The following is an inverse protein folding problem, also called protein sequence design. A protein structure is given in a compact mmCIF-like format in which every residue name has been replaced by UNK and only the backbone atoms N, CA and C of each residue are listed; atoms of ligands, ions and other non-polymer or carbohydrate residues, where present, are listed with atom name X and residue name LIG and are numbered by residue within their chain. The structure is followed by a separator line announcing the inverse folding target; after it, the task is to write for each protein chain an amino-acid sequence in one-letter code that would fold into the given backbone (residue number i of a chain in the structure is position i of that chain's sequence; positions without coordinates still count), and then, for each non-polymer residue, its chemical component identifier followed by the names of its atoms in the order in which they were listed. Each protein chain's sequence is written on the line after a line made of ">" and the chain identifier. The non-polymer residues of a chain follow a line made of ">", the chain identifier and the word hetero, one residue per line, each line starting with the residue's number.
data_IF_174483891940
#
_entry.id   IF_174483891940
#
_cell.length_a   1.000
_cell.length_b   1.000
_cell.length_c   1.000
_cell.angle_alpha   90.00
_cell.angle_beta   90.00
_cell.angle_gamma   90.00
#
_symmetry.space_group_name_H-M   'P 1'
#
loop_
_entity.id
_entity.type
_entity.pdbx_description
1 polymer ?
#
# COMPACT_ATOMS: atom_id res chain seq x y z
N UNK A 1 -49.16 -18.60 -9.42
CA UNK A 1 -48.05 -19.22 -8.54
C UNK A 1 -47.04 -18.70 -8.37
N UNK A 2 -46.90 -18.78 -6.86
CA UNK A 2 -45.83 -18.05 -5.97
C UNK A 2 -44.26 -18.90 -5.73
N UNK A 3 -43.17 -18.42 -5.84
CA UNK A 3 -42.42 -18.27 -5.53
C UNK A 3 -41.31 -16.84 -5.34
N UNK A 4 -41.29 -16.11 -5.00
CA UNK A 4 -40.68 -16.09 -3.49
C UNK A 4 -38.85 -15.14 -4.14
N UNK A 5 -38.88 -14.39 -3.99
CA UNK A 5 -37.97 -13.04 -4.00
C UNK A 5 -37.86 -13.54 -2.67
N UNK A 6 -35.96 -13.80 -2.08
CA UNK A 6 -35.39 -13.82 -1.15
C UNK A 6 -34.50 -12.73 -1.14
N UNK A 7 -35.17 -11.29 -0.33
CA UNK A 7 -34.74 -10.24 0.01
C UNK A 7 -33.27 -10.04 0.83
N UNK A 8 -32.26 -9.84 -0.11
CA UNK A 8 -31.21 -10.06 0.98
C UNK A 8 -30.72 -8.30 0.55
N UNK A 9 -31.44 -7.20 1.37
CA UNK A 9 -30.83 -5.99 1.38
C UNK A 9 -30.17 -5.25 2.84
N UNK A 10 -29.37 -5.35 2.28
CA UNK A 10 -28.03 -4.48 3.14
C UNK A 10 -27.99 -3.16 2.46
N UNK A 11 -28.28 -2.41 3.55
CA UNK A 11 -28.90 -0.85 2.71
C UNK A 11 -27.53 -0.22 2.76
N UNK A 12 -27.35 0.70 1.65
CA UNK A 12 -26.38 1.88 1.74
C UNK A 12 -27.13 2.59 2.51
N UNK A 13 -26.23 3.66 3.53
CA UNK A 13 -26.34 5.10 3.84
C UNK A 13 -24.76 4.72 4.75
N UNK A 14 -24.04 5.41 4.58
CA UNK A 14 -23.53 6.51 5.32
C UNK A 14 -23.66 7.93 5.11
N UNK A 15 -24.26 8.51 5.92
CA UNK A 15 -24.76 9.79 6.02
C UNK A 15 -24.68 10.29 7.76
N UNK A 16 -23.78 11.24 7.94
CA UNK A 16 -24.25 12.30 8.93
C UNK A 16 -24.47 12.04 10.31
N UNK A 17 -23.38 11.80 11.44
CA UNK A 17 -23.74 12.32 12.96
C UNK A 17 -23.60 14.28 13.04
N UNK A 18 -24.40 14.81 13.46
CA UNK A 18 -24.22 15.96 14.57
C UNK A 18 -25.44 16.40 15.34
N UNK A 19 -24.55 16.01 16.47
CA UNK A 19 -24.54 16.92 18.00
C UNK A 19 -25.78 16.93 18.83
N UNK A 20 -25.20 17.07 20.21
CA UNK A 20 -26.05 17.05 21.63
C UNK A 20 -26.72 16.09 22.30
N UNK A 21 -25.95 16.70 23.29
CA UNK A 21 -26.27 16.02 25.07
C UNK A 21 -27.82 15.96 25.50
N UNK A 22 -28.07 15.01 26.12
CA UNK A 22 -28.18 14.96 27.77
C UNK A 22 -28.28 14.33 28.49
N UNK A 23 -28.13 14.17 29.93
CA UNK A 23 -28.02 12.71 30.54
C UNK A 23 -28.82 12.38 31.50
N UNK A 24 -29.16 11.01 31.75
CA UNK A 24 -28.94 10.47 33.20
C UNK A 24 -30.00 9.05 33.00
N UNK A 25 -28.66 7.55 33.57
CA UNK A 25 -28.82 6.88 34.65
C UNK A 25 -30.05 5.49 34.29
N UNK A 26 -29.61 4.59 34.37
CA UNK A 26 -30.08 3.63 35.55
C UNK A 26 -30.11 2.04 34.59
N UNK A 27 -29.58 1.21 35.02
CA UNK A 27 -29.54 -0.12 34.49
C UNK A 27 -28.59 -0.82 33.26
N UNK A 28 -28.00 -1.45 33.78
CA UNK A 28 -26.78 -1.63 32.85
C UNK A 28 -27.71 -3.06 32.24
N UNK A 29 -28.16 -2.94 30.57
CA UNK A 29 -28.18 -4.13 30.21
C UNK A 29 -27.04 -3.92 29.45
N UNK A 30 -26.03 -4.69 28.80
CA UNK A 30 -25.61 -4.95 28.11
C UNK A 30 -26.14 -5.57 26.64
N UNK A 31 -26.24 -5.02 25.98
CA UNK A 31 -26.66 -5.10 24.67
C UNK A 31 -25.68 -5.15 24.44
N UNK A 32 -24.79 -5.93 24.40
CA UNK A 32 -24.26 -6.89 22.86
C UNK A 32 -25.01 -7.13 21.58
N UNK A 33 -25.16 -5.69 21.02
CA UNK A 33 -25.63 -5.90 19.62
C UNK A 33 -24.39 -6.45 19.21
N UNK A 34 -24.41 -7.76 19.29
CA UNK A 34 -23.75 -8.49 18.26
C UNK A 34 -24.10 -7.96 16.85
N UNK A 35 -23.54 -7.20 16.23
CA UNK A 35 -23.50 -7.19 14.78
C UNK A 35 -24.10 -8.55 14.34
N UNK A 36 -24.98 -8.76 13.44
CA UNK A 36 -24.84 -10.05 12.82
C UNK A 36 -23.85 -10.43 11.87
N UNK A 37 -22.96 -11.45 12.99
CA UNK A 37 -21.98 -11.65 11.68
C UNK A 37 -22.46 -12.32 10.49
N UNK A 38 -22.31 -11.71 9.46
CA UNK A 38 -21.91 -11.74 8.47
C UNK A 38 -21.38 -13.53 8.39
N UNK A 39 -22.57 -14.50 7.81
CA UNK A 39 -21.27 -15.72 7.70
C UNK A 39 -20.50 -14.80 5.82
N UNK A 40 -19.18 -15.32 6.43
CA UNK A 40 -18.07 -15.41 5.55
C UNK A 40 -18.30 -15.59 3.92
N UNK A 41 -18.41 -14.70 3.12
CA UNK A 41 -18.60 -14.89 1.96
C UNK A 41 -17.21 -15.72 1.37
N UNK A 42 -17.89 -16.58 0.87
CA UNK A 42 -16.48 -17.53 -0.05
C UNK A 42 -15.54 -16.20 -1.09
N UNK A 43 -14.52 -15.99 -0.90
CA UNK A 43 -13.94 -15.16 -1.99
C UNK A 43 -13.61 -15.84 -3.77
N UNK A 44 -14.48 -15.07 -4.02
CA UNK A 44 -13.94 -15.75 -5.82
C UNK A 44 -14.06 -14.20 -6.65
N UNK A 45 -12.72 -14.70 -7.40
CA UNK A 45 -12.44 -14.26 -9.16
C UNK A 45 -12.90 -14.65 -9.90
N UNK A 46 -13.93 -13.73 -10.62
CA UNK A 46 -13.96 -14.07 -11.81
C UNK A 46 -13.42 -13.14 -12.69
N UNK A 47 -12.99 -13.37 -14.35
CA UNK A 47 -12.74 -12.32 -15.31
C UNK A 47 -13.70 -12.02 -15.45
N UNK A 48 -13.22 -10.24 -15.63
CA UNK A 48 -14.67 -9.35 -16.38
C UNK A 48 -15.31 -10.01 -17.83
N UNK A 49 -16.26 -10.29 -18.32
CA UNK A 49 -16.73 -10.08 -19.72
C UNK A 49 -17.87 -9.13 -20.08
N UNK A 50 -17.27 -8.44 -20.94
CA UNK A 50 -15.73 -8.57 -21.75
C UNK A 50 -14.40 -8.21 -21.07
N UNK A 51 -13.16 -8.52 -20.86
CA UNK A 51 -12.42 -7.85 -20.59
C UNK A 51 -12.52 -6.36 -21.04
N UNK A 52 -11.96 -5.46 -20.09
CA UNK A 52 -11.65 -3.82 -20.38
C UNK A 52 -10.12 -4.03 -21.57
N UNK A 53 -10.10 -3.30 -22.56
CA UNK A 53 -8.77 -3.14 -22.96
C UNK A 53 -7.99 -2.25 -22.63
N UNK A 54 -7.33 -2.93 -21.18
CA UNK A 54 -5.89 -1.99 -20.55
C UNK A 54 -5.16 -2.85 -21.09
N UNK A 55 -3.77 -1.65 -20.89
CA UNK A 55 -2.26 -2.22 -21.42
C UNK A 55 -2.00 -3.79 -20.79
N UNK A 56 -1.06 -4.02 -21.23
CA UNK A 56 -0.53 -5.43 -20.21
C UNK A 56 1.14 -4.48 -19.76
N UNK A 57 1.32 -5.44 -19.07
CA UNK A 57 2.54 -4.74 -18.08
C UNK A 57 3.41 -5.13 -17.30
N UNK A 58 4.29 -4.93 -16.90
CA UNK A 58 5.00 -5.80 -15.84
C UNK A 58 6.24 -5.13 -15.42
N UNK A 59 6.96 -5.58 -14.20
CA UNK A 59 8.07 -4.52 -13.70
C UNK A 59 7.87 -3.07 -13.55
N UNK A 60 6.70 -2.29 -12.96
CA UNK A 60 6.23 -1.43 -12.75
C UNK A 60 5.29 -0.78 -11.62
N UNK A 61 3.89 0.12 -11.62
CA UNK A 61 3.45 -0.03 -10.88
C UNK A 61 1.75 0.68 -11.48
N UNK A 62 0.86 0.45 -10.45
CA UNK A 62 -0.56 0.76 -10.67
C UNK A 62 -0.86 1.43 -9.31
N UNK A 63 -1.87 2.89 -9.88
CA UNK A 63 -2.63 3.52 -8.50
C UNK A 63 -3.92 3.77 -9.39
N UNK A 64 -4.77 3.96 -8.24
CA UNK A 64 -6.24 4.00 -8.36
C UNK A 64 -6.96 5.16 -7.33
N UNK A 65 -7.57 6.08 -7.70
CA UNK A 65 -8.03 6.93 -7.54
C UNK A 65 -9.09 7.70 -8.21
N UNK A 66 -10.07 8.05 -7.74
CA UNK A 66 -11.31 9.37 -8.37
C UNK A 66 -10.56 10.61 -8.84
N UNK A 67 -9.60 10.86 -10.15
CA UNK A 67 -8.99 11.68 -10.68
C UNK A 67 -9.89 13.07 -10.68
N UNK A 68 -10.93 12.66 -11.51
CA UNK A 68 -12.24 14.05 -12.34
C UNK A 68 -13.14 14.11 -11.02
N UNK A 69 -13.05 13.50 -10.10
CA UNK A 69 -14.13 14.38 -9.29
C UNK A 69 -15.69 13.64 -9.28
N UNK A 70 -15.93 12.47 -10.44
CA UNK A 70 -17.23 11.76 -10.67
C UNK A 70 -17.77 10.62 -9.64
N UNK A 71 -16.63 10.55 -8.80
CA UNK A 71 -16.89 9.41 -7.52
C UNK A 71 -16.89 7.73 -7.84
N UNK A 72 -16.23 7.99 -9.04
CA UNK A 72 -15.43 6.34 -9.82
C UNK A 72 -14.09 6.37 -9.91
N UNK A 73 -13.53 5.41 -8.97
CA UNK A 73 -12.30 5.12 -9.20
C UNK A 73 -11.64 5.04 -10.07
N UNK A 74 -10.41 5.98 -10.88
CA UNK A 74 -9.69 5.57 -11.78
C UNK A 74 -8.54 4.57 -11.91
N UNK A 75 -7.99 4.60 -13.13
CA UNK A 75 -6.86 3.65 -12.80
C UNK A 75 -5.44 4.00 -14.01
N UNK A 76 -4.15 4.07 -13.18
CA UNK A 76 -2.85 4.17 -13.81
C UNK A 76 -2.32 3.07 -13.97
N UNK A 77 -1.59 2.33 -14.87
CA UNK A 77 -0.97 1.28 -14.97
C UNK A 77 0.25 2.12 -15.78
N UNK A 78 1.12 1.52 -15.18
CA UNK A 78 2.62 1.40 -16.03
C UNK A 78 3.40 0.17 -15.72
N UNK A 79 4.86 -0.04 -16.91
CA UNK A 79 5.60 -0.79 -16.88
C UNK A 79 5.99 -1.16 -18.22
N UNK A 80 6.83 -2.50 -18.18
CA UNK A 80 6.67 -2.87 -19.92
C UNK A 80 5.92 -4.21 -20.39
N UNK A 81 6.28 -3.66 -21.58
CA UNK A 81 5.57 -4.54 -22.39
C UNK A 81 5.53 -3.99 -24.30
N UNK A 82 6.42 -4.10 -25.30
CA UNK A 82 7.63 -4.77 -24.86
C UNK A 82 8.83 -3.80 -24.62
N UNK A 83 7.66 -2.66 -24.70
CA UNK A 83 8.75 -1.00 -23.94
C UNK A 83 8.53 -0.34 -23.00
N UNK A 84 8.92 0.48 -22.09
CA UNK A 84 7.88 1.24 -21.52
C UNK A 84 6.38 1.97 -21.77
N UNK A 85 5.41 1.87 -21.17
CA UNK A 85 3.88 2.33 -21.08
C UNK A 85 3.42 2.95 -20.03
N UNK A 86 3.08 4.14 -20.06
CA UNK A 86 1.91 4.72 -19.31
C UNK A 86 0.84 5.14 -19.67
N UNK A 87 0.14 4.60 -18.98
CA UNK A 87 -1.67 4.37 -19.58
C UNK A 87 -2.65 5.23 -18.52
N UNK A 88 -3.32 6.01 -18.11
CA UNK A 88 -4.51 6.73 -17.12
C UNK A 88 -5.82 6.00 -18.26
N UNK A 89 -6.46 6.04 -17.44
CA UNK A 89 -7.66 5.09 -17.66
C UNK A 89 -8.83 6.13 -16.71
N UNK A 90 -9.58 6.54 -17.30
CA UNK A 90 -10.90 6.92 -16.61
C UNK A 90 -12.23 6.02 -16.53
N UNK A 91 -12.47 5.80 -15.15
CA UNK A 91 -13.63 4.84 -15.20
C UNK A 91 -14.51 5.41 -15.24
N UNK A 92 -16.19 4.82 -15.78
CA UNK A 92 -17.65 5.26 -15.88
C UNK A 92 -18.08 4.56 -14.86
N UNK A 93 -17.89 3.94 -13.55
CA UNK A 93 -18.65 3.72 -12.71
C UNK A 93 -19.42 2.16 -12.81
N UNK A 94 -19.25 1.71 -14.33
CA UNK A 94 -19.74 0.37 -14.81
C UNK A 94 -18.82 -0.59 -15.49
N UNK A 95 -17.46 -0.27 -15.19
CA UNK A 95 -16.02 -1.26 -15.27
C UNK A 95 -15.88 -0.65 -16.63
N UNK A 96 -16.38 0.43 -17.26
CA UNK A 96 -15.72 0.63 -18.75
C UNK A 96 -14.68 1.43 -18.42
N UNK A 97 -13.25 1.22 -19.20
CA UNK A 97 -12.67 2.10 -19.06
C UNK A 97 -12.12 3.25 -20.33
N UNK A 98 -11.22 4.31 -20.20
CA UNK A 98 -11.30 5.19 -21.42
C UNK A 98 -10.02 5.91 -21.02
N UNK A 99 -8.89 5.52 -21.91
CA UNK A 99 -7.53 5.67 -21.98
C UNK A 99 -7.46 6.99 -22.30
N UNK A 100 -6.50 8.33 -20.91
CA UNK A 100 -6.79 9.65 -21.53
C UNK A 100 -5.44 10.02 -21.96
N UNK A 101 -5.08 11.10 -22.63
CA UNK A 101 -4.06 11.57 -23.32
C UNK A 101 -3.06 12.39 -21.67
N UNK A 102 -2.15 12.18 -21.18
CA UNK A 102 -1.56 12.84 -20.12
C UNK A 102 0.24 12.93 -20.63
N UNK A 103 0.46 14.22 -19.45
CA UNK A 103 1.84 14.73 -19.56
C UNK A 103 3.23 13.26 -18.80
N UNK A 104 2.91 12.40 -19.01
CA UNK A 104 3.46 11.16 -17.65
C UNK A 104 4.99 10.75 -19.03
N UNK A 105 5.71 10.56 -18.46
CA UNK A 105 7.01 9.70 -19.41
C UNK A 105 6.02 7.85 -19.19
N UNK A 106 6.15 7.63 -19.83
CA UNK A 106 6.53 5.82 -19.80
C UNK A 106 7.59 5.73 -19.07
N UNK A 107 7.19 4.70 -18.17
CA UNK A 107 8.27 4.22 -17.34
C UNK A 107 8.06 3.00 -16.95
N UNK A 108 9.54 2.14 -16.06
CA UNK A 108 9.35 1.13 -15.54
C UNK A 108 10.03 0.78 -14.20
N UNK A 109 10.46 -0.06 -13.41
CA UNK A 109 10.67 -0.10 -12.08
C UNK A 109 9.80 1.08 -10.82
N UNK A 110 8.92 1.56 -11.03
CA UNK A 110 8.19 2.62 -10.87
C UNK A 110 7.53 2.57 -9.35
N UNK A 111 7.27 3.87 -8.87
CA UNK A 111 6.29 4.21 -7.77
C UNK A 111 5.13 4.84 -8.27
N UNK A 112 3.65 4.89 -8.78
CA UNK A 112 3.17 5.89 -8.12
C UNK A 112 2.12 6.03 -7.48
N UNK A 113 1.13 7.20 -6.67
CA UNK A 113 0.46 6.99 -5.86
C UNK A 113 -0.10 8.55 -5.95
N UNK A 114 -1.86 8.22 -5.94
CA UNK A 114 -2.69 9.26 -6.29
C UNK A 114 -3.05 10.01 -4.32
N UNK A 115 -2.57 11.48 -4.18
CA UNK A 115 -2.31 11.52 -3.18
C UNK A 115 -3.04 12.87 -3.37
N UNK A 116 -3.90 13.71 -2.52
CA UNK A 116 -3.86 15.07 -2.61
C UNK A 116 -2.55 16.01 -1.27
N UNK A 117 -1.66 16.81 -2.66
CA UNK A 117 -0.61 17.20 -2.07
C UNK A 117 -0.40 18.42 -2.27
N UNK A 118 -1.60 19.09 -2.18
CA UNK A 118 -1.57 20.80 -2.25
C UNK A 118 -2.47 21.07 -1.59
N UNK A 119 -3.57 20.06 -0.78
CA UNK A 119 -4.30 20.53 0.15
C UNK A 119 -5.79 21.21 -0.82
N UNK A 120 -5.87 20.91 -1.76
CA UNK A 120 -7.13 21.32 -2.72
C UNK A 120 -8.39 20.37 -3.12
N UNK A 121 -8.05 18.99 -2.38
CA UNK A 121 -8.88 18.15 -2.41
C UNK A 121 -9.07 17.20 -3.44
N UNK A 122 -8.35 17.67 -4.35
CA UNK A 122 -8.24 17.02 -5.69
C UNK A 122 -6.96 15.81 -5.57
N UNK A 123 -7.20 14.79 -6.39
CA UNK A 123 -5.81 13.85 -6.10
C UNK A 123 -4.74 14.11 -7.24
N UNK A 124 -3.41 14.38 -6.64
CA UNK A 124 -2.14 14.33 -7.23
C UNK A 124 -1.71 13.17 -7.62
N UNK A 125 -0.87 13.27 -8.27
CA UNK A 125 0.35 12.28 -8.65
C UNK A 125 1.52 12.35 -8.32
N UNK A 126 1.91 11.34 -7.19
CA UNK A 126 3.64 11.07 -7.01
C UNK A 126 4.10 10.19 -8.02
N UNK A 127 4.70 10.30 -9.18
CA UNK A 127 5.32 9.33 -9.90
C UNK A 127 6.81 9.24 -9.89
N UNK A 128 7.32 7.77 -9.51
CA UNK A 128 9.30 7.54 -9.66
C UNK A 128 9.41 7.00 -10.25
N UNK A 129 10.90 6.60 -11.46
CA UNK A 129 10.90 5.02 -12.13
C UNK A 129 11.88 5.08 -12.70
N UNK A 130 12.19 4.40 -13.90
CA UNK A 130 12.87 4.94 -14.83
C UNK A 130 12.12 4.99 -15.90
N UNK A 131 12.32 6.23 -16.83
CA UNK A 131 11.91 6.90 -17.88
C UNK A 131 12.16 6.70 -18.88
N UNK A 132 11.97 6.74 -20.10
CA UNK A 132 12.62 6.39 -21.93
C UNK A 132 14.04 7.29 -21.60
N UNK A 133 14.81 5.95 -21.87
CA UNK A 133 16.52 6.53 -22.11
C UNK A 133 16.79 6.29 -20.55
N UNK A 134 16.64 5.52 -20.04
CA UNK A 134 17.39 5.37 -18.52
C UNK A 134 17.20 5.78 -17.71
N UNK A 135 16.94 7.08 -17.88
CA UNK A 135 16.57 8.46 -17.27
C UNK A 135 15.44 7.85 -15.49
N UNK A 136 16.04 8.21 -14.53
CA UNK A 136 15.53 7.38 -13.63
C UNK A 136 15.19 9.06 -12.86
N UNK A 137 14.04 9.38 -12.50
CA UNK A 137 12.74 10.61 -12.24
C UNK A 137 12.09 10.31 -10.70
N UNK A 138 11.98 11.56 -10.39
CA UNK A 138 10.81 11.59 -9.04
C UNK A 138 9.87 12.82 -9.55
N UNK A 139 8.55 12.69 -9.58
CA UNK A 139 8.05 13.88 -10.05
C UNK A 139 6.68 14.04 -9.45
N UNK A 140 6.26 15.33 -9.31
CA UNK A 140 4.71 15.61 -8.54
C UNK A 140 4.15 16.12 -10.07
N UNK A 141 2.89 15.61 -9.79
CA UNK A 141 2.25 15.97 -10.91
C UNK A 141 0.68 16.66 -9.76
N UNK A 142 0.44 18.13 -10.89
CA UNK A 142 -1.30 18.37 -9.64
C UNK A 142 -2.05 18.56 -10.54
N UNK A 143 -3.33 18.04 -9.71
CA UNK A 143 -3.90 17.66 -10.87
C UNK A 143 -5.09 18.63 -10.52
N UNK A 144 -5.95 19.40 -11.39
CA UNK A 144 -6.98 20.23 -11.24
C UNK A 144 -8.51 20.05 -11.04
N UNK A 145 -8.73 19.45 -10.42
CA UNK A 145 -9.91 18.28 -9.82
C UNK A 145 -10.66 17.76 -11.03
N UNK A 146 -10.45 17.83 -12.53
CA UNK A 146 -10.77 17.28 -13.99
C UNK A 146 -9.93 15.87 -14.50
N UNK A 147 -9.26 15.42 -13.65
CA UNK A 147 -7.75 14.56 -14.60
C UNK A 147 -6.67 15.95 -15.83
N UNK A 148 -6.81 17.00 -15.48
CA UNK A 148 -6.00 17.48 -16.35
C UNK A 148 -4.48 17.81 -14.80
N UNK A 149 -3.44 16.79 -15.69
CA UNK A 149 -2.06 16.73 -14.52
C UNK A 149 -1.27 17.90 -15.19
N UNK A 150 -0.11 18.54 -14.51
CA UNK A 150 0.71 19.48 -14.38
C UNK A 150 1.99 18.80 -13.65
N UNK A 151 3.09 18.76 -14.37
CA UNK A 151 4.50 18.85 -13.56
C UNK A 151 4.92 19.58 -13.26
N UNK A 152 4.86 19.67 -11.85
CA UNK A 152 5.46 20.62 -10.82
C UNK A 152 6.70 20.06 -10.32
N UNK A 153 7.45 21.41 -10.62
CA UNK A 153 9.30 20.89 -10.62
C UNK A 153 9.36 20.68 -9.20
N UNK A 154 9.94 19.93 -8.52
CA UNK A 154 10.41 19.50 -7.54
C UNK A 154 12.09 19.12 -7.37
N UNK A 155 13.54 19.96 -7.16
CA UNK A 155 14.09 20.31 -7.69
C UNK A 155 14.99 19.36 -6.47
N UNK A 156 14.39 19.46 -5.21
CA UNK A 156 15.16 19.00 -4.08
C UNK A 156 15.35 17.31 -3.67
N UNK A 157 14.19 16.75 -5.01
CA UNK A 157 13.91 15.26 -4.74
C UNK A 157 14.30 14.40 -5.33
N UNK A 158 15.43 13.10 -4.90
CA UNK A 158 16.30 12.45 -5.37
C UNK A 158 15.13 12.06 -6.13
N UNK A 159 16.37 11.61 -7.64
CA UNK A 159 15.82 11.26 -9.02
C UNK A 159 15.96 9.63 -8.65
N UNK A 160 15.22 8.77 -8.71
CA UNK A 160 15.50 7.27 -8.59
C UNK A 160 14.26 5.98 -9.32
N UNK A 161 14.46 5.02 -9.20
CA UNK A 161 13.72 3.59 -9.26
C UNK A 161 13.75 3.07 -8.11
N UNK A 162 12.30 2.39 -8.16
CA UNK A 162 12.08 1.17 -7.22
C UNK A 162 11.19 1.29 -6.03
N UNK A 163 11.31 0.76 -5.33
CA UNK A 163 9.73 0.81 -4.08
C UNK A 163 10.02 1.57 -3.07
N UNK A 164 10.60 1.77 -2.69
CA UNK A 164 10.95 2.59 -1.15
C UNK A 164 10.41 3.57 -1.16
N UNK A 165 9.25 4.22 -0.91
CA UNK A 165 8.95 5.54 -0.82
C UNK A 165 7.32 5.24 -0.09
N UNK A 166 6.83 5.66 1.09
CA UNK A 166 5.49 5.84 1.70
C UNK A 166 5.40 7.08 1.65
N UNK A 167 4.08 7.55 1.80
CA UNK A 167 3.75 9.25 2.11
C UNK A 167 2.57 8.91 3.24
N UNK A 168 2.55 9.89 3.82
CA UNK A 168 1.58 10.68 5.02
C UNK A 168 2.18 11.59 5.79
N UNK A 169 1.64 12.34 6.46
CA UNK A 169 1.72 13.25 7.37
C UNK A 169 2.52 13.25 9.14
N UNK A 170 3.75 13.27 8.39
CA UNK A 170 4.75 12.84 9.67
C UNK A 170 5.14 13.96 11.08
N UNK A 171 4.60 15.07 10.69
CA UNK A 171 4.90 16.37 11.48
C UNK A 171 3.78 16.93 12.32
N UNK A 172 2.42 16.45 11.83
CA UNK A 172 1.42 16.62 12.53
C UNK A 172 0.81 17.93 11.62
N UNK A 173 1.40 18.75 10.48
CA UNK A 173 0.85 20.11 10.29
C UNK A 173 -0.45 19.90 9.17
N UNK A 174 -0.84 18.55 8.72
CA UNK A 174 -2.24 18.28 7.75
C UNK A 174 -1.29 18.06 6.30
N UNK A 175 -0.33 18.31 5.92
CA UNK A 175 0.35 18.00 4.67
C UNK A 175 1.22 16.26 4.38
N UNK A 176 0.51 15.92 3.72
CA UNK A 176 1.11 14.47 3.02
C UNK A 176 2.90 15.10 3.10
N UNK A 177 3.69 14.00 3.74
CA UNK A 177 5.23 14.25 3.75
C UNK A 177 5.24 12.81 2.72
N UNK A 178 6.83 12.75 2.21
CA UNK A 178 6.79 11.73 2.02
C UNK A 178 8.60 10.97 2.62
N UNK A 179 8.51 9.56 2.88
CA UNK A 179 9.52 8.69 3.74
C UNK A 179 10.10 8.30 1.92
N UNK A 180 11.54 8.19 1.95
CA UNK A 180 12.58 7.98 0.59
C UNK A 180 13.36 6.64 1.53
N UNK A 181 13.38 5.77 1.05
CA UNK A 181 14.64 5.18 1.02
C UNK A 181 15.06 3.87 0.06
N UNK A 182 15.91 4.76 -0.36
CA UNK A 182 16.14 4.43 -2.30
C UNK A 182 17.73 4.33 -2.52
N UNK A 183 17.56 3.99 -3.75
CA UNK A 183 19.17 4.00 -3.96
C UNK A 183 18.85 5.02 -5.17
N UNK A 184 19.59 6.59 -5.01
CA UNK A 184 19.09 7.66 -6.12
C UNK A 184 19.91 7.26 -7.49
N UNK A 185 19.78 8.00 -8.49
CA UNK A 185 20.56 8.18 -9.77
C UNK A 185 22.53 8.32 -9.97
N UNK A 186 22.74 8.39 -8.80
CA UNK A 186 24.04 8.62 -8.28
C UNK A 186 25.00 7.47 -7.36
N UNK A 187 23.99 6.50 -7.37
CA UNK A 187 24.63 5.21 -6.60
C UNK A 187 24.77 5.55 -5.28
N UNK A 188 23.75 6.87 -5.01
CA UNK A 188 23.69 7.48 -3.69
C UNK A 188 22.64 6.89 -2.95
N UNK A 189 22.74 5.76 -1.27
CA UNK A 189 21.44 5.53 -1.15
C UNK A 189 21.31 7.21 -0.02
N UNK A 190 19.95 6.88 0.56
CA UNK A 190 18.65 7.92 0.38
C UNK A 190 18.05 7.12 1.55
N UNK A 191 17.81 7.33 3.00
CA UNK A 191 16.94 7.26 3.57
C UNK A 191 16.65 8.46 4.81
N UNK A 192 15.38 9.24 4.20
CA UNK A 192 14.89 10.56 4.93
C UNK A 192 13.37 10.96 4.44
N UNK A 193 13.10 11.98 5.37
CA UNK A 193 11.93 12.16 5.22
C UNK A 193 11.60 13.83 4.17
N UNK A 194 11.32 13.87 3.21
CA UNK A 194 10.76 15.05 2.31
C UNK A 194 9.63 15.87 2.98
N UNK A 195 9.89 16.42 3.29
CA UNK A 195 8.36 17.81 4.24
C UNK A 195 7.78 18.41 3.58
N UNK A 196 6.53 18.41 3.29
CA UNK A 196 5.70 19.22 2.57
C UNK A 196 5.78 20.66 2.95
N UNK A 197 5.41 21.62 2.00
CA UNK A 197 4.88 22.91 2.75
C UNK A 197 3.53 23.26 2.31
N UNK A 198 2.65 22.52 1.66
CA UNK A 198 1.08 22.28 1.88
C UNK A 198 0.91 22.84 0.53
N UNK A 199 2.27 23.32 -0.62
CA UNK A 199 1.68 23.54 -1.97
C UNK A 199 2.34 21.98 -2.85
N UNK A 200 2.76 20.97 -2.36
CA UNK A 200 3.64 19.89 -3.01
C UNK A 200 5.12 20.25 -3.09
N UNK A 201 5.65 20.94 -2.47
CA UNK A 201 6.94 21.64 -2.50
C UNK A 201 7.61 20.96 -1.55
N UNK A 202 9.10 19.84 -1.79
CA UNK A 202 9.23 19.11 -1.06
C UNK A 202 10.54 20.01 -0.19
N UNK A 203 11.34 19.41 0.92
CA UNK A 203 12.39 19.72 1.38
C UNK A 203 12.61 19.07 2.15
N UNK A 204 13.79 17.96 1.67
CA UNK A 204 14.82 16.88 2.99
C UNK A 204 15.09 17.38 4.20
N UNK A 205 14.10 16.98 5.48
CA UNK A 205 14.18 16.82 6.97
C UNK A 205 16.03 17.02 7.44
N UNK A 206 16.63 16.24 6.41
CA UNK A 206 18.01 16.04 7.31
C UNK A 206 17.94 14.85 8.33
N UNK A 207 17.27 14.12 8.27
CA UNK A 207 17.02 12.76 8.98
C UNK A 207 17.63 11.90 8.94
N UNK A 208 18.84 11.54 10.42
CA UNK A 208 20.19 10.91 9.99
C UNK A 208 19.50 9.70 11.26
N UNK A 209 18.60 9.45 11.61
CA UNK A 209 18.22 8.16 12.26
C UNK A 209 17.86 7.04 11.40
N UNK A 210 17.50 7.16 10.03
CA UNK A 210 17.46 6.01 9.61
C UNK A 210 18.59 5.26 8.74
N UNK A 211 18.19 3.68 8.24
CA UNK A 211 19.59 3.04 8.12
C UNK A 211 19.23 3.22 6.63
N UNK A 212 19.77 3.66 5.91
CA UNK A 212 19.10 3.76 4.46
C UNK A 212 19.61 2.05 3.69
N UNK A 213 18.60 1.99 3.00
CA UNK A 213 18.41 0.72 1.99
C UNK A 213 18.08 0.81 0.70
N UNK A 214 18.71 0.44 -0.10
CA UNK A 214 18.13 0.14 -1.47
C UNK A 214 17.00 -1.20 -1.66
N UNK A 215 16.05 -1.22 -2.70
CA UNK A 215 15.44 -2.27 -3.39
C UNK A 215 14.18 -2.52 -1.23
N UNK A 216 14.00 -1.18 -1.34
CA UNK A 216 13.63 -0.55 -0.03
C UNK A 216 11.55 -1.20 -0.13
N UNK A 217 11.21 -1.80 1.16
CA UNK A 217 9.69 -1.79 1.40
C UNK A 217 9.41 -0.76 2.67
N UNK A 218 8.78 0.19 2.05
CA UNK A 218 8.70 1.11 3.74
C UNK A 218 6.87 1.75 3.43
N UNK A 219 6.46 1.33 4.78
CA UNK A 219 5.02 1.73 5.47
C UNK A 219 5.13 2.81 6.45
N UNK A 220 4.34 3.29 6.44
CA UNK A 220 3.65 4.21 7.94
C UNK A 220 3.20 2.97 8.46
N UNK A 221 2.61 3.16 9.80
CA UNK A 221 1.71 2.73 10.62
C UNK A 221 2.17 3.46 12.01
N UNK A 222 0.99 3.57 12.56
CA UNK A 222 0.83 4.38 14.06
C UNK A 222 1.25 2.70 15.24
N UNK A 223 2.52 2.27 15.66
CA UNK A 223 2.99 1.26 15.90
C UNK A 223 2.75 0.95 17.73
N UNK A 224 2.25 2.14 18.54
CA UNK A 224 2.33 2.15 19.84
C UNK A 224 0.70 2.78 20.13
N UNK A 225 0.30 2.84 19.58
CA UNK A 225 -1.52 3.61 19.61
C UNK A 225 -1.18 5.00 20.20
N UNK A 226 -0.10 5.97 19.56
CA UNK A 226 -0.35 7.27 19.90
C UNK A 226 -0.56 8.29 19.08
N UNK A 227 -0.76 8.02 18.14
CA UNK A 227 -1.62 8.87 16.87
C UNK A 227 -0.35 8.36 15.87
N UNK A 228 1.04 8.97 16.11
CA UNK A 228 1.61 9.24 15.01
C UNK A 228 2.33 8.18 13.64
N UNK A 229 2.58 8.48 13.01
CA UNK A 229 3.10 7.33 12.11
C UNK A 229 4.50 7.64 12.21
N UNK A 230 4.72 6.13 12.81
CA UNK A 230 6.38 5.65 12.48
C UNK A 230 6.15 4.64 11.19
N UNK A 231 7.54 4.23 10.94
CA UNK A 231 7.68 3.59 10.09
C UNK A 231 8.50 2.57 9.89
N UNK A 232 8.05 1.28 9.35
CA UNK A 232 9.15 0.32 8.90
C UNK A 232 9.54 0.12 8.03
N UNK A 233 10.65 0.02 7.86
CA UNK A 233 11.99 -0.03 6.57
C UNK A 233 12.76 -1.21 6.33
N UNK A 234 12.44 -1.90 5.33
CA UNK A 234 13.27 -3.23 4.82
C UNK A 234 13.56 -3.09 3.53
N UNK A 235 14.97 -4.07 3.46
CA UNK A 235 15.72 -3.06 2.09
C UNK A 235 17.52 -3.76 2.07
N UNK A 236 18.14 -3.56 1.49
CA UNK A 236 19.41 -3.96 1.35
C UNK A 236 20.36 -2.93 1.71
N UNK A 237 21.05 -3.27 2.71
CA UNK A 237 21.92 -2.20 3.35
C UNK A 237 22.54 -1.70 2.24
N UNK A 238 23.60 -0.95 3.02
CA UNK A 238 25.47 -0.30 1.76
C UNK A 238 25.84 -1.39 2.25
N UNK A 239 26.46 -2.03 3.03
CA UNK A 239 27.16 -3.38 2.45
C UNK A 239 26.77 -4.90 1.76
N UNK A 240 25.49 -4.83 1.65
CA UNK A 240 24.76 -5.47 0.76
C UNK A 240 24.12 -6.41 1.97
N UNK A 241 23.70 -6.39 3.20
CA UNK A 241 23.06 -7.27 3.97
C UNK A 241 21.73 -6.83 4.00
N UNK A 242 21.05 -7.38 4.32
CA UNK A 242 19.48 -7.64 4.14
C UNK A 242 18.86 -6.80 5.67
N UNK A 243 18.27 -6.10 5.62
CA UNK A 243 17.63 -4.83 7.27
C UNK A 243 16.17 -5.32 7.15
N UNK A 244 15.74 -4.93 8.18
CA UNK A 244 14.39 -4.24 8.49
C UNK A 244 14.04 -4.09 10.27
N UNK A 245 13.61 -2.27 10.03
CA UNK A 245 13.78 -1.58 11.43
C UNK A 245 12.74 -0.96 11.36
N UNK A 246 12.04 -1.11 12.41
CA UNK A 246 10.91 -0.16 12.90
C UNK A 246 11.70 0.93 13.63
N UNK A 247 10.91 2.51 13.16
CA UNK A 247 11.44 3.67 13.61
C UNK A 247 10.34 4.07 13.77
N UNK A 248 10.67 4.56 15.16
CA UNK A 248 9.50 5.56 16.27
C UNK A 248 9.50 7.15 15.86
N UNK A 249 8.21 7.57 15.38
CA UNK A 249 7.95 9.41 15.37
C UNK A 249 7.78 9.76 16.65
N UNK A 250 8.59 11.11 17.02
CA UNK A 250 8.44 11.65 17.96
C UNK A 250 7.18 12.74 18.27
N UNK A 251 5.96 12.34 17.09
CA UNK A 251 4.52 13.25 16.54
C UNK A 251 5.21 15.00 15.64
N UNK A 252 6.72 14.85 15.46
CA UNK A 252 7.03 16.48 14.84
C UNK A 252 8.34 15.94 13.86
N UNK A 253 7.51 14.78 13.27
CA UNK A 253 8.94 13.99 12.05
C UNK A 253 10.17 13.47 12.82
N UNK A 254 10.46 13.29 13.68
CA UNK A 254 12.01 13.19 13.99
C UNK A 254 11.80 11.68 14.77
N UNK A 255 12.38 10.94 14.08
CA UNK A 255 12.41 9.54 14.21
C UNK A 255 13.39 8.73 14.75
N UNK A 256 13.27 7.64 15.38
CA UNK A 256 14.63 6.98 16.15
C UNK A 256 14.41 5.81 16.19
N UNK A 257 15.24 5.01 15.62
CA UNK A 257 15.71 3.81 15.54
C UNK A 257 14.55 2.79 16.77
N UNK A 258 13.48 1.84 16.63
CA UNK A 258 13.18 1.15 17.79
C UNK A 258 14.52 0.02 18.12
N UNK A 259 14.23 -0.03 19.50
CA UNK A 259 15.57 -1.50 19.93
C UNK A 259 14.79 -2.15 20.47
N UNK A 260 13.44 -2.41 20.45
CA UNK A 260 12.49 -3.62 21.78
C UNK A 260 12.63 -4.37 20.57
N UNK A 261 11.99 -4.01 19.21
CA UNK A 261 11.69 -4.96 18.29
C UNK A 261 12.84 -6.23 17.90
N UNK A 262 12.97 -7.17 17.42
CA UNK A 262 13.12 -7.98 16.32
C UNK A 262 13.07 -8.19 15.47
N UNK A 263 13.03 -8.13 14.12
CA UNK A 263 12.45 -8.17 12.81
C UNK A 263 13.94 -9.27 12.41
N UNK A 264 12.88 -10.22 11.54
CA UNK A 264 13.81 -10.85 10.47
C UNK A 264 14.44 -9.45 9.44
N UNK A 265 15.88 -9.97 9.65
CA UNK A 265 16.24 -8.93 8.30
C UNK A 265 15.53 -9.33 6.97
N UNK A 266 15.48 -8.66 6.37
CA UNK A 266 14.64 -8.98 4.19
C UNK A 266 15.09 -8.27 3.63
N UNK A 267 15.80 -8.58 2.26
CA UNK A 267 15.41 -8.26 0.91
C UNK A 267 14.27 -8.14 0.98
N UNK A 268 12.92 -7.10 1.36
CA UNK A 268 11.95 -7.23 1.45
C UNK A 268 11.58 -6.61 0.16
N UNK A 269 10.62 -7.07 -0.58
CA UNK A 269 9.95 -6.83 -1.87
C UNK A 269 8.45 -5.90 -1.40
N UNK A 270 8.18 -6.23 -0.81
CA UNK A 270 6.71 -5.38 0.05
C UNK A 270 6.40 -6.12 1.56
N UNK A 271 6.11 -4.85 1.71
CA UNK A 271 5.61 -4.59 3.33
C UNK A 271 3.96 -3.83 2.96
N UNK A 272 3.42 -4.81 4.22
CA UNK A 272 1.88 -4.06 4.19
C UNK A 272 1.38 -4.21 5.79
N UNK A 273 0.02 -3.26 5.83
CA UNK A 273 -0.52 -3.30 7.00
C UNK A 273 -2.12 -2.86 7.48
N UNK A 274 -2.04 -3.74 8.30
CA UNK A 274 -3.87 -3.71 8.90
C UNK A 274 -3.55 -4.36 9.86
N UNK A 275 -5.15 -4.32 10.86
CA UNK A 275 -5.62 -4.90 12.20
C UNK A 275 -6.11 -6.03 11.62
N UNK A 276 -5.45 -7.25 11.58
CA UNK A 276 -5.59 -8.54 11.23
C UNK A 276 -6.38 -9.66 11.75
N UNK A 277 -6.44 -9.23 13.56
CA UNK A 277 -7.47 -9.71 14.28
C UNK A 277 -8.41 -9.08 15.18
N UNK A 278 -8.59 -8.01 14.79
CA UNK A 278 -9.68 -6.76 14.84
C UNK A 278 -9.30 -6.30 16.20
N UNK A 279 -8.68 -6.58 16.92
CA UNK A 279 -7.91 -5.78 18.33
C UNK A 279 -7.88 -4.36 17.92
N UNK A 280 -7.71 -3.78 16.98
CA UNK A 280 -7.41 -1.75 16.71
C UNK A 280 -6.22 -2.11 16.74
N UNK A 281 -5.56 -2.58 16.50
CA UNK A 281 -3.75 -2.25 16.25
C UNK A 281 -3.43 -2.71 14.70
N UNK A 282 -2.31 -2.27 14.66
CA UNK A 282 -1.88 -2.73 13.14
C UNK A 282 -0.72 -3.61 13.25
N UNK A 283 -1.41 -4.99 12.33
CA UNK A 283 -0.46 -5.74 12.09
C UNK A 283 0.77 -5.62 10.84
N UNK A 284 1.55 -6.40 11.01
CA UNK A 284 2.87 -6.25 9.36
C UNK A 284 2.97 -7.22 8.85
N UNK A 285 2.72 -7.41 7.26
CA UNK A 285 2.50 -8.69 6.47
C UNK A 285 4.10 -7.83 5.71
N UNK A 286 4.89 -9.12 5.88
CA UNK A 286 5.86 -8.85 4.59
C UNK A 286 6.81 -9.57 4.24
N UNK A 287 7.09 -9.91 2.80
CA UNK A 287 7.60 -10.74 2.29
C UNK A 287 9.30 -10.27 1.10
N UNK A 288 9.99 -11.42 0.71
CA UNK A 288 11.62 -11.49 0.70
C UNK A 288 12.14 -12.71 1.21
N UNK A 289 13.62 -12.11 0.87
CA UNK A 289 14.29 -13.14 1.08
C UNK A 289 15.33 -12.53 2.31
N UNK A 290 15.95 -13.23 3.04
CA UNK A 290 17.09 -13.18 4.28
C UNK A 290 18.65 -13.64 3.45
N UNK A 291 19.50 -13.54 4.16
CA UNK A 291 21.14 -13.99 4.11
C UNK A 291 21.33 -15.55 4.53
N UNK A 292 21.64 -16.70 4.50
CA UNK A 292 21.78 -16.61 2.85
C UNK A 292 20.29 -17.03 2.04
N UNK A 293 20.19 -16.35 0.45
CA UNK A 293 19.19 -16.38 0.45
C UNK A 293 17.60 -17.21 0.54
N UNK A 294 17.02 -17.22 1.45
CA UNK A 294 15.88 -18.01 1.71
C UNK A 294 14.49 -16.98 1.86
N UNK A 295 13.55 -17.67 0.75
CA UNK A 295 12.56 -16.87 0.76
C UNK A 295 11.47 -16.85 2.32
N UNK A 296 10.75 -15.63 2.62
CA UNK A 296 9.96 -15.49 3.59
C UNK A 296 8.65 -14.74 3.27
N UNK A 297 7.51 -15.46 3.66
CA UNK A 297 6.69 -14.33 4.02
C UNK A 297 6.06 -14.11 5.55
N UNK A 298 5.63 -13.40 6.22
CA UNK A 298 6.33 -12.59 7.84
C UNK A 298 4.95 -12.20 7.81
N UNK A 299 4.03 -12.29 9.15
CA UNK A 299 3.24 -11.80 9.25
C UNK A 299 3.33 -11.27 11.15
N UNK A 300 3.12 -10.09 11.35
CA UNK A 300 4.01 -9.60 12.78
C UNK A 300 3.01 -9.23 13.39
N UNK A 301 2.44 -9.83 14.61
CA UNK A 301 1.22 -9.21 15.28
C UNK A 301 1.53 -8.01 16.27
N UNK A 302 0.72 -6.89 16.22
CA UNK A 302 1.51 -5.95 17.47
C UNK A 302 0.46 -5.97 18.80
N UNK A 303 0.79 -5.91 19.68
CA UNK A 303 0.02 -6.40 21.14
C UNK A 303 -0.46 -4.88 21.50
N UNK A 304 -1.00 -3.80 20.77
CA UNK A 304 -1.17 -1.77 21.32
C UNK A 304 -0.08 -1.37 21.73
N UNK A 305 1.16 -2.13 22.10
CA UNK A 305 2.03 -1.35 23.13
C UNK A 305 3.50 -1.16 22.31
N UNK A 306 3.28 -1.09 20.73
CA UNK A 306 4.69 -1.21 19.88
C UNK A 306 5.47 -2.59 20.19
N UNK A 307 4.79 -3.67 20.39
CA UNK A 307 5.39 -5.19 20.67
C UNK A 307 5.19 -6.04 19.33
N UNK A 308 5.78 -6.36 18.84
CA UNK A 308 5.59 -7.27 17.33
C UNK A 308 6.11 -8.88 17.67
N UNK A 309 5.24 -9.19 16.92
CA UNK A 309 5.29 -10.64 17.84
C UNK A 309 5.11 -11.23 16.14
N UNK A 310 5.95 -12.33 15.79
CA UNK A 310 5.70 -13.55 14.50
C UNK A 310 4.74 -14.22 14.72
N UNK A 311 3.67 -13.90 13.94
CA UNK A 311 2.78 -15.20 14.02
C UNK A 311 3.57 -16.38 13.70
N UNK A 312 3.40 -17.21 13.89
CA UNK A 312 4.18 -18.72 13.47
C UNK A 312 3.00 -19.56 13.43
N UNK A 313 2.84 -20.78 12.29
CA UNK A 313 1.99 -21.53 11.90
C UNK A 313 1.00 -20.89 11.38
N UNK A 314 0.81 -19.70 10.09
CA UNK A 314 0.21 -18.77 9.72
C UNK A 314 -0.44 -19.93 8.27
N UNK A 315 0.28 -21.09 7.95
CA UNK A 315 -0.35 -21.65 6.56
C UNK A 315 0.48 -20.66 5.38
N UNK A 316 0.83 -19.56 5.49
CA UNK A 316 1.12 -18.51 4.43
C UNK A 316 1.84 -18.98 3.41
N UNK A 317 2.09 -18.66 2.26
CA UNK A 317 2.87 -19.26 1.50
C UNK A 317 4.52 -18.13 1.44
N UNK A 318 5.47 -18.23 1.26
CA UNK A 318 6.87 -17.69 1.24
C UNK A 318 7.00 -17.07 -0.18
N UNK A 319 7.14 -16.17 -0.47
CA UNK A 319 7.16 -15.35 -1.51
C UNK A 319 8.18 -14.23 -1.77
N UNK A 320 8.67 -14.25 -2.66
CA UNK A 320 9.70 -12.95 -3.05
C UNK A 320 9.25 -12.55 -4.55
N UNK A 321 9.59 -11.03 -4.75
CA UNK A 321 9.93 -10.44 -6.06
C UNK A 321 8.22 -10.26 -6.66
N UNK A 322 7.40 -10.06 -6.11
CA UNK A 322 5.97 -9.64 -5.83
C UNK A 322 5.51 -8.78 -5.18
N UNK A 323 4.46 -8.81 -4.62
CA UNK A 323 3.56 -7.73 -3.98
C UNK A 323 2.41 -8.41 -2.72
N UNK A 324 2.48 -8.21 -2.03
CA UNK A 324 1.50 -8.00 -0.39
C UNK A 324 0.10 -7.15 -0.46
N UNK A 325 -0.88 -7.44 -0.16
CA UNK A 325 -1.82 -7.04 0.05
C UNK A 325 -2.89 -7.25 0.83
N UNK A 326 -3.01 -6.51 2.21
CA UNK A 326 -4.40 -6.37 3.59
C UNK A 326 -5.62 -5.93 3.42
N UNK A 327 -6.64 -6.37 3.03
CA UNK A 327 -7.96 -5.85 2.55
C UNK A 327 -9.04 -6.55 2.97
N UNK A 328 -10.16 -6.29 3.43
CA UNK A 328 -11.01 -6.88 3.86
C UNK A 328 -11.95 -7.57 2.36
N UNK A 329 -11.92 -8.45 1.73
CA UNK A 329 -12.30 -8.50 0.38
C UNK A 329 -14.11 -8.99 0.20
N UNK A 330 -14.29 -9.72 1.43
CA UNK A 330 -15.46 -10.34 1.31
C UNK A 330 -16.76 -9.26 2.52
N UNK A 331 -15.73 -8.05 2.92
CA UNK A 331 -16.50 -7.49 3.85
C UNK A 331 -17.38 -7.71 4.75
N UNK A 332 -16.61 -8.74 5.88
CA UNK A 332 -16.69 -9.37 7.20
C UNK A 332 -16.43 -8.83 8.57
N UNK A 333 -15.26 -7.93 7.99
CA UNK A 333 -14.68 -6.82 8.86
C UNK A 333 -13.32 -7.63 9.55
N UNK A 334 -13.17 -8.52 9.02
CA UNK A 334 -11.56 -8.81 8.90
C UNK A 334 -10.43 -8.96 7.72
N UNK A 335 -9.43 -8.45 7.63
CA UNK A 335 -8.64 -8.12 6.44
C UNK A 335 -8.22 -9.49 6.04
N UNK A 336 -8.20 -9.69 4.66
CA UNK A 336 -7.55 -11.02 3.66
C UNK A 336 -6.45 -10.41 3.05
N UNK A 337 -5.67 -11.66 2.71
CA UNK A 337 -4.60 -11.36 2.00
C UNK A 337 -4.88 -11.54 0.41
N UNK A 338 -4.41 -11.33 -0.48
CA UNK A 338 -3.38 -11.51 -1.30
C UNK A 338 -2.18 -11.78 -1.22
N UNK A 339 -1.26 -12.74 -1.46
CA UNK A 339 0.19 -12.89 -2.01
C UNK A 339 0.48 -13.43 -3.16
N UNK A 340 0.99 -12.20 -4.07
CA UNK A 340 1.81 -12.31 -5.62
C UNK A 340 3.27 -12.68 -5.21
N UNK A 341 3.84 -13.53 -6.09
CA UNK A 341 5.45 -13.60 -6.08
C UNK A 341 5.90 -14.75 -6.51
N UNK A 342 7.52 -15.35 -5.98
CA UNK A 342 8.04 -16.40 -6.92
C UNK A 342 8.43 -16.90 -5.44
N UNK A 343 8.70 -18.34 -5.65
CA UNK A 343 9.66 -19.31 -4.93
C UNK A 343 10.91 -19.38 -5.51
N UNK A 344 12.16 -19.91 -4.70
CA UNK A 344 13.60 -20.11 -5.21
C UNK A 344 13.38 -20.88 -6.68
N UNK A 345 14.19 -21.32 -7.38
CA UNK A 345 13.78 -21.79 -8.91
C UNK A 345 13.31 -20.85 -10.03
N UNK A 346 12.79 -19.24 -9.22
CA UNK A 346 12.38 -18.80 -10.48
C UNK A 346 10.86 -19.39 -11.39
N UNK A 347 10.33 -19.07 -12.17
CA UNK A 347 9.67 -19.83 -13.33
C UNK A 347 9.60 -21.38 -13.79
N UNK A 348 8.24 -22.13 -13.15
CA UNK A 348 7.11 -21.63 -12.77
C UNK A 348 6.60 -21.62 -11.68
N UNK A 349 7.55 -21.30 -11.22
CA UNK A 349 6.81 -21.21 -9.03
C UNK A 349 6.84 -19.93 -8.80
N UNK A 350 5.38 -19.46 -9.41
CA UNK A 350 4.98 -18.22 -9.22
C UNK A 350 3.66 -18.53 -8.65
N UNK A 351 3.07 -17.75 -7.50
CA UNK A 351 2.18 -17.67 -6.64
C UNK A 351 1.21 -16.59 -6.81
N UNK A 352 0.16 -16.28 -6.83
CA UNK A 352 -0.89 -15.58 -6.29
C UNK A 352 -2.15 -16.16 -5.52
N UNK A 353 -2.18 -15.80 -4.67
CA UNK A 353 -2.91 -16.74 -3.25
C UNK A 353 -3.70 -15.57 -2.65
N UNK A 354 -4.92 -16.04 -2.90
CA UNK A 354 -5.80 -15.15 -1.91
C UNK A 354 -6.22 -16.03 -0.78
N UNK A 355 -6.03 -15.15 0.43
CA UNK A 355 -6.40 -16.06 1.66
C UNK A 355 -7.22 -15.05 2.26
N UNK A 356 -8.53 -16.21 2.46
CA UNK A 356 -9.69 -15.83 3.40
C UNK A 356 -9.37 -15.83 5.08
N UNK A 357 -9.23 -14.65 5.59
CA UNK A 357 -9.02 -14.43 7.23
C UNK A 357 -10.49 -14.71 7.56
N UNK A 358 -10.93 -15.96 8.38
CA UNK A 358 -11.93 -16.53 9.30
C UNK A 358 -11.93 -16.04 10.55
N UNK A 359 -11.37 -14.86 10.73
CA UNK A 359 -11.21 -14.41 12.23
C UNK A 359 -9.79 -14.91 12.72
N UNK A 360 -9.08 -13.75 13.97
CA UNK A 360 -8.26 -14.14 14.73
C UNK A 360 -6.97 -15.10 14.06
N UNK A 361 -6.34 -14.61 13.18
CA UNK A 361 -6.01 -14.93 11.80
C UNK A 361 -5.26 -15.79 11.68
N UNK A 362 -6.86 -16.92 11.30
CA UNK A 362 -7.17 -18.03 10.55
C UNK A 362 -7.46 -17.86 9.55
N UNK A 363 -5.79 -17.80 8.16
CA UNK A 363 -6.09 -17.89 6.90
C UNK A 363 -6.47 -19.57 6.54
N UNK A 364 -6.88 -18.80 5.32
CA UNK A 364 -7.23 -20.11 4.19
C UNK A 364 -7.15 -20.12 2.67
N UNK A 365 -6.36 -20.52 2.20
CA UNK A 365 -6.42 -20.44 0.85
C UNK A 365 -7.59 -20.79 0.16
N UNK A 366 -8.66 -19.45 -0.88
CA UNK A 366 -9.80 -19.77 -1.71
C UNK A 366 -9.79 -19.77 -2.77
N UNK A 367 -8.45 -19.30 -3.24
CA UNK A 367 -8.52 -18.59 -4.76
C UNK A 367 -7.29 -18.28 -5.27
N UNK A 368 -7.11 -18.12 -6.58
CA UNK A 368 -5.89 -17.69 -7.33
C UNK A 368 -6.59 -16.68 -8.00
N UNK A 369 -5.71 -15.48 -8.12
CA UNK A 369 -5.95 -13.56 -9.02
C UNK A 369 -5.36 -14.72 -10.36
N UNK A 370 -6.09 -14.96 -10.87
CA UNK A 370 -5.70 -16.00 -12.21
C UNK A 370 -5.21 -15.22 -13.40
N UNK A 371 -4.13 -15.55 -13.99
CA UNK A 371 -3.74 -15.49 -15.16
C UNK A 371 -2.19 -16.27 -15.51
N UNK A 372 -2.23 -16.59 -16.86
CA UNK A 372 -0.48 -17.29 -16.80
C UNK A 372 0.43 -15.90 -17.43
N UNK A 373 0.15 -14.65 -16.50
CA UNK A 373 0.78 -13.64 -17.12
C UNK A 373 1.18 -12.66 -16.14
N UNK A 374 2.31 -13.18 -15.30
CA UNK A 374 3.37 -12.62 -14.69
C UNK A 374 4.59 -12.80 -15.30
N UNK A 375 4.63 -12.57 -16.01
CA UNK A 375 6.13 -11.90 -16.69
C UNK A 375 6.96 -11.07 -15.91
N UNK A 376 7.91 -11.48 -14.86
CA UNK A 376 8.61 -10.65 -14.30
C UNK A 376 9.94 -9.66 -15.07
#
# INVERSE_FOLDING_TARGET
>A
MTTAHGDNACIKNASTLHQTFMKFLSHLLLLLAAAPLCPAQNISFTLATPQPALIEVYSGSSASGDIDGDGDNDLLLVGLDPGRQTALYLNDGFGGFTEMTTPFPDASSSVTRFVDLDGDGDLDLFFSGLGSGVQEFAHIYVNDGQGSFTLLPNPALPQFQGTGVAIGDVDGDGDPDLLLAVRDQNDTFVADVFLNDGSAMFTAAGSTGFTPVEFGAVVFLDAEGDGDLDAIIAGTDQNGDPSTLLYLNDGGGIFAPDTVNIFVPLNANDVDVADTDGDGDLDILMSGTTDPFAVRTILYLNNGDGLFTELTATGLQDTFGGTNVMADLDNDGDPDLVIIGSQMGGLPNIYNIVYENLGGNIFIPTDTVGGEYIAV
#
